data_IF_348579195992
#
_entry.id   IF_348579195992
#
_cell.length_a   1.000
_cell.length_b   1.000
_cell.length_c   1.000
_cell.angle_alpha   90.00
_cell.angle_beta   90.00
_cell.angle_gamma   90.00
#
_symmetry.space_group_name_H-M   'P 1'
#
loop_
_entity.id
_entity.type
_entity.pdbx_description
1 polymer ?
#
# COMPACT_ATOMS: atom_id res chain seq x y z
N UNK A 1 -8.31 -0.24 0.08
CA UNK A 1 -7.97 -1.68 -0.76
C UNK A 1 -7.04 -1.36 -1.56
N UNK A 2 -5.85 -2.07 -1.41
CA UNK A 2 -4.20 -2.01 -2.12
C UNK A 2 -4.23 -2.72 -3.58
N UNK A 3 -3.78 -2.29 -4.55
CA UNK A 3 -3.49 -3.25 -5.69
C UNK A 3 -2.95 -2.54 -6.74
N UNK A 4 -2.37 -3.65 -7.83
CA UNK A 4 -1.65 -3.56 -8.41
C UNK A 4 -1.65 -2.13 -9.15
N UNK A 5 -0.76 -1.40 -10.44
CA UNK A 5 -1.19 -0.46 -11.30
C UNK A 5 -2.00 -0.36 -11.68
N UNK A 6 -2.96 0.58 -12.26
CA UNK A 6 -3.92 0.89 -12.76
C UNK A 6 -5.31 -0.10 -12.93
N UNK A 7 -5.28 -0.88 -11.45
CA UNK A 7 -6.74 -1.87 -11.33
C UNK A 7 -7.55 -0.73 -10.10
N UNK A 8 -7.32 0.79 -9.93
CA UNK A 8 -7.95 1.50 -9.12
C UNK A 8 -8.54 2.75 -9.78
N UNK A 9 -9.73 2.90 -9.63
CA UNK A 9 -10.31 3.52 -10.58
C UNK A 9 -10.19 5.28 -10.26
N UNK A 10 -9.58 5.73 -8.67
CA UNK A 10 -9.69 7.17 -8.44
C UNK A 10 -8.03 8.01 -8.20
N UNK A 11 -7.59 8.29 -8.06
CA UNK A 11 -6.31 9.23 -7.69
C UNK A 11 -5.39 7.79 -6.96
N UNK A 12 -4.39 7.97 -7.23
CA UNK A 12 -3.53 6.71 -6.37
C UNK A 12 -2.29 7.60 -5.71
N UNK A 13 -2.03 7.00 -5.44
CA UNK A 13 -0.67 7.12 -4.27
C UNK A 13 -0.07 5.89 -4.36
N UNK A 14 1.51 5.70 -4.96
CA UNK A 14 2.31 4.24 -5.51
C UNK A 14 3.37 3.68 -4.94
N UNK A 15 3.97 2.79 -4.56
CA UNK A 15 4.83 2.55 -3.94
C UNK A 15 5.83 1.24 -4.90
N UNK A 16 6.86 1.36 -4.85
CA UNK A 16 7.77 0.29 -5.53
C UNK A 16 8.69 -0.74 -4.40
N UNK A 17 8.22 -1.63 -4.22
CA UNK A 17 9.48 -2.61 -3.63
C UNK A 17 9.88 -3.63 -3.84
N UNK A 18 11.22 -4.56 -3.45
CA UNK A 18 12.02 -4.89 -4.10
C UNK A 18 11.75 -6.45 -3.80
N UNK A 19 11.64 -7.19 -5.23
CA UNK A 19 11.41 -9.06 -4.75
C UNK A 19 12.60 -8.67 -5.22
N UNK A 20 13.10 -10.83 -5.39
CA UNK A 20 14.37 -11.49 -4.59
C UNK A 20 15.12 -11.13 -6.27
N UNK A 21 13.82 -11.13 -7.43
CA UNK A 21 14.37 -10.95 -8.48
C UNK A 21 13.43 -9.57 -9.38
N UNK A 22 14.09 -8.53 -9.19
CA UNK A 22 13.16 -6.98 -9.26
C UNK A 22 12.48 -6.25 -8.62
N UNK A 23 11.55 -5.88 -8.87
CA UNK A 23 10.26 -5.00 -8.49
C UNK A 23 9.54 -5.00 -8.73
N UNK A 24 8.00 -4.92 -7.47
CA UNK A 24 6.44 -4.63 -8.25
C UNK A 24 6.07 -3.24 -7.54
N UNK A 25 5.35 -3.10 -7.95
CA UNK A 25 4.13 -1.71 -7.73
C UNK A 25 3.29 -2.03 -6.92
N UNK A 26 2.59 -1.43 -5.97
CA UNK A 26 1.39 -1.85 -5.41
C UNK A 26 0.59 0.15 -5.47
N UNK A 27 -0.57 0.49 -5.00
CA UNK A 27 -1.38 1.55 -5.65
C UNK A 27 -2.36 1.22 -4.18
N UNK A 28 -2.38 2.65 -3.73
CA UNK A 28 -3.96 2.71 -2.73
C UNK A 28 -4.52 4.22 -2.88
N UNK A 29 -6.10 4.36 -3.27
CA UNK A 29 -6.39 5.74 -2.94
C UNK A 29 -6.04 6.41 -2.41
N UNK A 30 -5.85 8.18 -2.72
CA UNK A 30 -5.79 8.85 -1.58
C UNK A 30 -6.27 9.61 -0.78
N UNK A 31 -7.67 8.96 -1.06
CA UNK A 31 -8.72 9.23 -0.22
C UNK A 31 -9.05 8.22 0.63
N UNK A 32 -8.39 6.97 0.68
CA UNK A 32 -8.80 5.68 1.33
C UNK A 32 -8.67 5.78 3.13
N UNK A 33 -8.55 6.92 3.50
CA UNK A 33 -8.39 6.90 4.92
C UNK A 33 -8.38 8.10 5.62
N UNK A 34 -9.12 8.40 7.11
CA UNK A 34 -9.19 9.86 8.06
C UNK A 34 -8.06 9.59 8.44
N UNK A 35 -7.43 10.63 9.41
CA UNK A 35 -6.55 10.56 10.67
C UNK A 35 -6.99 10.02 12.04
N UNK A 36 -8.50 9.94 12.06
CA UNK A 36 -9.03 9.29 13.14
C UNK A 36 -9.07 7.61 13.39
N UNK A 37 -9.34 7.32 12.06
CA UNK A 37 -9.34 6.01 11.64
C UNK A 37 -8.29 5.08 12.35
N UNK A 38 -8.76 3.77 12.66
CA UNK A 38 -7.74 2.67 12.95
C UNK A 38 -7.78 1.74 12.07
N UNK A 39 -6.49 1.61 11.80
CA UNK A 39 -6.21 0.72 10.72
C UNK A 39 -5.94 -0.49 10.74
N UNK A 40 -6.22 -1.76 10.15
CA UNK A 40 -5.87 -3.08 10.17
C UNK A 40 -5.46 -3.76 8.87
N UNK A 41 -3.99 -3.61 9.00
CA UNK A 41 -3.60 -4.87 7.64
C UNK A 41 -4.24 -6.24 7.57
N UNK A 42 -4.27 -6.66 6.79
CA UNK A 42 -4.74 -8.15 6.46
C UNK A 42 -4.19 -8.37 5.75
N UNK A 43 -3.29 -9.73 5.45
CA UNK A 43 -2.72 -10.30 4.45
C UNK A 43 -2.96 -12.06 4.24
N UNK A 44 -3.05 -12.65 2.91
CA UNK A 44 -3.18 -14.18 3.77
C UNK A 44 -2.17 -14.71 4.23
N UNK A 45 -0.76 -14.93 3.57
CA UNK A 45 0.13 -15.13 4.23
C UNK A 45 1.37 -14.12 4.20
N UNK A 46 1.90 -14.38 5.03
CA UNK A 46 3.56 -13.27 5.21
C UNK A 46 4.82 -13.67 4.93
N UNK A 47 5.04 -13.35 3.96
CA UNK A 47 6.09 -14.00 3.45
C UNK A 47 7.61 -13.14 3.63
N UNK A 48 8.24 -12.64 3.16
CA UNK A 48 9.19 -11.36 3.33
C UNK A 48 8.70 -9.93 4.02
N UNK A 49 7.75 -9.64 3.88
CA UNK A 49 7.04 -8.66 4.42
C UNK A 49 6.70 -7.15 3.35
N UNK A 50 7.80 -7.94 2.27
CA UNK A 50 7.88 -6.33 1.35
C UNK A 50 6.67 -5.68 0.81
N UNK A 51 5.51 -6.59 0.93
CA UNK A 51 4.04 -5.99 0.26
C UNK A 51 3.35 -4.93 1.28
N UNK A 52 3.63 -5.84 2.70
CA UNK A 52 2.74 -4.54 3.94
C UNK A 52 3.94 -3.69 4.42
N UNK A 53 5.35 -3.38 4.25
CA UNK A 53 6.07 -2.52 4.38
C UNK A 53 5.44 -1.60 3.49
N UNK A 54 5.75 -1.92 1.85
CA UNK A 54 5.44 -1.06 1.18
C UNK A 54 4.18 -0.24 1.35
N UNK A 55 2.86 -0.83 1.85
CA UNK A 55 1.56 -0.32 2.16
C UNK A 55 1.77 -0.14 3.53
N UNK A 56 2.48 -0.21 4.27
CA UNK A 56 2.62 0.86 5.24
C UNK A 56 2.83 2.24 5.26
N UNK A 57 3.75 2.36 4.12
CA UNK A 57 4.65 3.34 4.06
C UNK A 57 3.28 4.80 3.33
N UNK A 58 2.85 3.73 2.14
CA UNK A 58 1.22 4.43 1.66
C UNK A 58 0.11 5.24 2.99
N UNK A 59 0.25 4.27 4.12
CA UNK A 59 -0.89 4.99 4.71
C UNK A 59 -0.01 5.74 5.75
N UNK A 60 1.25 5.99 5.50
CA UNK A 60 2.10 7.37 6.43
C UNK A 60 1.97 8.53 5.80
N UNK A 61 1.86 8.28 4.20
CA UNK A 61 1.90 9.22 3.53
C UNK A 61 0.57 9.89 3.47
N UNK A 62 -0.76 8.98 3.46
CA UNK A 62 -2.44 9.44 3.70
C UNK A 62 -2.57 10.30 4.88
N UNK A 63 -1.35 9.38 6.29
CA UNK A 63 -1.91 9.90 7.38
C UNK A 63 -1.02 11.28 7.67
N UNK A 64 -0.02 11.31 6.83
CA UNK A 64 1.06 12.19 7.41
C UNK A 64 1.83 11.77 8.57
N UNK A 65 1.99 11.03 8.85
CA UNK A 65 2.98 10.30 10.08
C UNK A 65 3.99 9.59 9.74
#
# INVERSE_FOLDING_TARGET
MVRKPGKLPYKTYQETYSLEYGTDTIEIHQDAFKSSERIVLIDDVLATGGTLAATLNLIAIILKI
#
